data_IF_364599146275
#
_entry.id   IF_364599146275
#
_cell.length_a   1.000
_cell.length_b   1.000
_cell.length_c   1.000
_cell.angle_alpha   90.00
_cell.angle_beta   90.00
_cell.angle_gamma   90.00
#
_symmetry.space_group_name_H-M   'P 1'
#
loop_
_entity.id
_entity.type
_entity.pdbx_description
1 polymer ?
#
# COMPACT_ATOMS: atom_id res chain seq x y z
N UNK A 1 -12.79 42.16 -77.15
CA UNK A 1 -12.04 41.78 -76.42
C UNK A 1 -12.45 41.27 -75.09
N UNK A 2 -11.19 39.97 -75.10
CA UNK A 2 -12.15 38.84 -74.03
C UNK A 2 -10.87 38.74 -72.96
N UNK A 3 -11.28 38.69 -71.80
CA UNK A 3 -10.70 38.63 -70.54
C UNK A 3 -10.22 37.17 -70.33
N UNK A 4 -9.09 36.60 -70.34
CA UNK A 4 -8.79 35.13 -70.01
C UNK A 4 -8.73 35.31 -68.07
N UNK A 5 -9.59 34.64 -67.55
CA UNK A 5 -9.34 34.46 -66.10
C UNK A 5 -8.18 32.83 -66.04
N UNK A 6 -7.16 32.99 -65.98
CA UNK A 6 -6.54 31.70 -64.98
C UNK A 6 -6.04 31.10 -64.36
N UNK A 7 -7.30 30.68 -63.78
CA UNK A 7 -7.31 29.63 -62.15
C UNK A 7 -6.22 28.89 -62.26
N UNK A 8 -5.47 29.06 -60.96
CA UNK A 8 -3.92 28.81 -60.56
C UNK A 8 -4.66 27.76 -59.55
N UNK A 9 -4.73 26.39 -59.65
CA UNK A 9 -4.99 25.44 -58.93
C UNK A 9 -3.58 25.16 -57.46
N UNK A 10 -3.56 25.51 -56.48
CA UNK A 10 -2.89 25.58 -55.79
C UNK A 10 -3.13 24.17 -55.01
N UNK A 11 -2.54 22.70 -55.57
CA UNK A 11 -2.52 21.74 -54.62
C UNK A 11 -1.99 21.81 -53.29
N UNK A 12 -2.14 22.14 -52.43
CA UNK A 12 -1.74 21.50 -51.23
C UNK A 12 -1.74 20.06 -50.49
N UNK A 13 -0.96 19.44 -51.13
CA UNK A 13 -0.18 18.18 -50.58
C UNK A 13 -0.29 18.35 -48.98
N UNK A 14 -1.11 17.70 -48.07
CA UNK A 14 -1.44 17.30 -46.93
C UNK A 14 -0.58 16.68 -46.39
N UNK A 15 1.11 16.50 -45.67
CA UNK A 15 1.28 15.47 -45.20
C UNK A 15 0.76 14.54 -44.26
N UNK A 16 1.03 13.21 -45.23
CA UNK A 16 0.32 11.72 -44.29
C UNK A 16 1.23 12.23 -42.82
N UNK A 17 0.62 12.43 -41.84
CA UNK A 17 1.38 12.31 -40.62
C UNK A 17 0.61 10.93 -39.88
N UNK A 18 1.24 9.75 -40.24
CA UNK A 18 1.32 8.55 -39.84
C UNK A 18 1.74 8.80 -38.26
N UNK A 19 1.07 8.91 -37.54
CA UNK A 19 1.00 8.79 -35.99
C UNK A 19 1.41 7.31 -35.98
N UNK A 20 2.78 6.99 -36.01
CA UNK A 20 3.37 6.14 -35.51
C UNK A 20 2.81 5.35 -34.05
N UNK A 21 1.97 4.64 -33.95
CA UNK A 21 1.76 4.39 -32.24
C UNK A 21 2.27 2.91 -31.84
N UNK A 22 3.47 3.32 -32.63
CA UNK A 22 4.82 2.21 -31.53
C UNK A 22 5.47 2.78 -30.14
N UNK A 23 4.36 3.57 -29.41
CA UNK A 23 4.99 4.20 -27.99
C UNK A 23 4.45 3.08 -26.88
N UNK A 24 5.31 1.82 -26.93
CA UNK A 24 5.46 1.54 -25.65
C UNK A 24 4.54 0.97 -24.84
N UNK A 25 3.86 0.24 -25.29
CA UNK A 25 2.82 -0.45 -24.67
C UNK A 25 3.32 -1.16 -23.40
N UNK A 26 3.97 -0.76 -21.98
CA UNK A 26 4.05 -0.72 -21.29
C UNK A 26 2.65 -2.06 -20.74
N UNK A 27 3.82 -3.33 -20.38
CA UNK A 27 3.08 -4.15 -20.43
C UNK A 27 2.37 -4.29 -19.43
N UNK A 28 2.01 -3.17 -18.31
CA UNK A 28 1.76 -3.37 -16.98
C UNK A 28 0.30 -2.87 -17.05
N UNK A 29 0.15 -4.03 -15.75
CA UNK A 29 -1.64 -3.79 -15.67
C UNK A 29 -1.81 -2.98 -15.49
N UNK A 30 -3.20 -2.49 -16.03
CA UNK A 30 -4.27 -1.13 -15.72
C UNK A 30 -4.81 -0.94 -14.83
N UNK A 31 -4.64 -0.06 -13.60
CA UNK A 31 -5.46 0.07 -12.47
C UNK A 31 -6.79 0.63 -12.83
N UNK A 32 -7.89 0.94 -12.76
CA UNK A 32 -9.02 1.35 -13.55
C UNK A 32 -10.23 1.83 -12.54
N UNK A 33 -10.62 3.14 -12.21
CA UNK A 33 -11.27 3.73 -11.00
C UNK A 33 -12.11 4.24 -12.01
N UNK A 34 -13.58 4.35 -11.46
CA UNK A 34 -14.85 4.93 -12.53
C UNK A 34 -15.65 5.41 -10.90
N UNK A 35 -16.39 6.61 -11.27
CA UNK A 35 -17.32 6.79 -10.26
C UNK A 35 -18.79 6.68 -10.35
N UNK A 36 -18.92 6.56 -9.34
CA UNK A 36 -21.00 6.05 -9.19
C UNK A 36 -21.58 7.32 -9.67
N UNK A 37 -22.99 7.11 -10.23
CA UNK A 37 -23.65 7.65 -10.76
C UNK A 37 -23.91 9.64 -9.75
N UNK A 38 -23.45 9.39 -8.48
CA UNK A 38 -23.96 10.16 -7.55
C UNK A 38 -22.33 10.92 -7.27
N UNK A 39 -21.71 10.90 -8.51
CA UNK A 39 -19.86 11.36 -8.32
C UNK A 39 -19.28 10.59 -7.28
N UNK A 40 -19.03 9.95 -6.59
CA UNK A 40 -18.39 9.75 -5.82
C UNK A 40 -17.16 8.44 -6.62
N UNK A 41 -15.91 9.10 -6.23
CA UNK A 41 -14.74 8.01 -6.85
C UNK A 41 -13.79 7.18 -5.87
N UNK A 42 -13.55 5.95 -6.31
CA UNK A 42 -12.86 5.03 -5.41
C UNK A 42 -11.21 5.41 -5.69
N UNK A 43 -10.43 4.84 -5.06
CA UNK A 43 -9.06 5.48 -4.68
C UNK A 43 -8.59 4.32 -4.29
N UNK A 44 -8.14 3.48 -5.34
CA UNK A 44 -7.05 2.11 -3.89
C UNK A 44 -5.98 2.71 -3.46
N UNK A 45 -5.49 2.06 -1.91
CA UNK A 45 -4.62 2.57 -1.74
C UNK A 45 -3.77 1.74 -1.14
N UNK A 46 -3.79 0.28 -1.91
CA UNK A 46 -2.93 -1.04 -2.02
C UNK A 46 -2.47 -1.13 -3.20
N UNK A 47 -1.33 -1.54 -3.21
CA UNK A 47 -0.63 -1.58 -4.80
C UNK A 47 -0.11 -2.52 -4.80
N UNK A 48 0.34 -3.65 -3.84
CA UNK A 48 0.15 -5.08 -4.32
C UNK A 48 -0.71 -6.38 -3.89
N UNK A 49 -1.68 -6.39 -5.17
CA UNK A 49 -2.24 -7.50 -4.96
C UNK A 49 -1.90 -8.82 -5.37
N UNK A 50 -2.11 -9.92 -4.96
CA UNK A 50 -1.78 -11.56 -5.37
C UNK A 50 -2.53 -12.63 -5.04
N UNK A 51 -2.87 -13.51 -5.82
CA UNK A 51 -3.75 -14.38 -4.67
C UNK A 51 -3.87 -15.02 -3.62
N UNK A 52 -4.94 -15.35 -3.02
CA UNK A 52 -5.41 -15.28 -1.15
C UNK A 52 -5.61 -14.52 -0.96
N UNK A 53 -6.37 -14.70 0.05
CA UNK A 53 -6.69 -13.67 1.22
C UNK A 53 -6.04 -12.28 1.14
N UNK A 54 -6.84 -11.12 0.91
CA UNK A 54 -6.00 -10.18 0.90
C UNK A 54 -6.56 -8.95 1.94
N UNK A 55 -6.14 -7.94 2.44
CA UNK A 55 -6.59 -6.95 2.62
C UNK A 55 -6.03 -5.59 1.68
N UNK A 56 -7.43 -5.48 1.50
CA UNK A 56 -7.33 -4.01 0.46
C UNK A 56 -8.11 -2.53 1.29
N UNK A 57 -7.36 -1.93 0.64
CA UNK A 57 -7.34 -0.34 1.79
C UNK A 57 -7.78 0.57 0.48
N UNK A 58 -8.65 1.22 0.87
CA UNK A 58 -9.30 2.70 -0.22
C UNK A 58 -9.78 3.55 -0.08
N UNK A 59 -9.92 4.86 -0.59
CA UNK A 59 -10.65 6.04 -0.25
C UNK A 59 -12.13 6.31 -1.18
N UNK A 60 -12.80 6.69 -0.38
CA UNK A 60 -13.88 7.46 -1.01
C UNK A 60 -13.90 8.87 -1.39
N UNK A 61 -14.00 9.56 -2.58
CA UNK A 61 -14.05 10.66 -2.66
C UNK A 61 -15.13 11.45 -3.37
N UNK A 62 -15.60 12.93 -3.09
CA UNK A 62 -16.41 13.46 -4.39
C UNK A 62 -15.68 15.23 -4.27
N UNK A 63 -16.52 15.38 -5.08
CA UNK A 63 -16.13 17.29 -4.86
C UNK A 63 -16.09 17.96 -3.75
N UNK A 64 -16.09 17.31 -2.88
CA UNK A 64 -16.58 18.22 -1.09
C UNK A 64 -15.19 17.36 -0.27
N UNK A 65 -14.73 15.83 -0.96
CA UNK A 65 -13.18 15.43 0.29
C UNK A 65 -13.58 14.26 0.38
N UNK A 66 -13.35 14.01 1.33
CA UNK A 66 -13.20 12.31 1.68
C UNK A 66 -14.83 11.63 2.07
N UNK A 67 -15.57 11.19 0.85
CA UNK A 67 -16.54 10.70 1.69
C UNK A 67 -16.55 9.35 3.16
N UNK A 68 -17.15 9.47 3.64
CA UNK A 68 -17.46 8.86 5.21
C UNK A 68 -18.64 7.96 5.14
N UNK A 69 -18.14 6.61 5.36
CA UNK A 69 -19.38 5.90 6.43
C UNK A 69 -19.36 4.99 6.96
N UNK A 70 -19.81 4.62 7.86
CA UNK A 70 -18.67 3.32 8.98
C UNK A 70 -18.76 1.95 7.66
N UNK A 71 -19.64 1.76 6.98
CA UNK A 71 -19.46 0.50 6.27
C UNK A 71 -19.59 0.45 5.09
N UNK A 72 -18.98 0.15 3.79
CA UNK A 72 -19.17 0.21 2.73
C UNK A 72 -19.69 -1.20 2.15
N UNK A 73 -20.81 -1.92 1.07
CA UNK A 73 -20.77 -2.81 0.70
C UNK A 73 -19.58 -3.42 -0.82
N UNK A 74 -18.79 -4.34 -0.80
CA UNK A 74 -17.93 -4.62 -1.81
C UNK A 74 -18.69 -5.81 -2.50
N UNK A 75 -19.03 -5.84 -3.84
CA UNK A 75 -19.65 -6.85 -4.66
C UNK A 75 -18.06 -7.47 -5.34
N UNK A 76 -17.77 -8.84 -5.15
CA UNK A 76 -16.18 -8.81 -6.39
C UNK A 76 -16.48 -9.46 -7.25
N UNK A 77 -15.88 -9.52 -8.22
CA UNK A 77 -15.78 -11.02 -9.05
C UNK A 77 -14.93 -11.04 -10.05
N UNK A 78 -13.91 -11.92 -10.53
CA UNK A 78 -13.25 -12.06 -11.58
C UNK A 78 -13.69 -11.71 -13.12
N UNK A 79 -13.19 -10.90 -13.97
CA UNK A 79 -13.70 -10.34 -15.23
C UNK A 79 -13.87 -11.57 -15.98
N UNK A 80 -13.00 -12.29 -16.23
CA UNK A 80 -12.78 -13.45 -17.57
C UNK A 80 -13.68 -14.31 -17.40
N UNK A 81 -13.96 -14.63 -15.62
CA UNK A 81 -14.84 -15.66 -15.65
C UNK A 81 -16.22 -15.57 -15.01
N UNK A 82 -16.80 -14.90 -14.84
CA UNK A 82 -18.36 -14.49 -14.68
C UNK A 82 -19.16 -13.52 -15.08
N UNK A 83 -19.86 -13.09 -15.09
CA UNK A 83 -21.36 -12.16 -14.96
C UNK A 83 -21.57 -11.89 -13.61
N UNK A 84 -21.55 -12.65 -12.99
CA UNK A 84 -21.78 -13.16 -11.33
C UNK A 84 -21.00 -12.27 -10.62
N UNK A 85 -21.11 -11.72 -9.30
CA UNK A 85 -20.37 -11.62 -8.26
C UNK A 85 -19.63 -13.08 -7.75
N UNK A 86 -18.44 -12.66 -7.61
CA UNK A 86 -18.29 -14.16 -6.80
C UNK A 86 -18.24 -14.12 -5.14
N UNK A 87 -18.24 -12.52 -4.61
CA UNK A 87 -18.39 -12.64 -3.48
C UNK A 87 -18.87 -11.21 -3.09
N UNK A 88 -19.00 -11.02 -1.69
CA UNK A 88 -19.74 -10.02 -1.05
C UNK A 88 -18.89 -9.32 -0.06
N UNK A 89 -18.35 -8.27 0.12
CA UNK A 89 -17.78 -8.70 1.52
C UNK A 89 -18.08 -7.03 2.04
N UNK A 90 -17.93 -6.48 3.36
CA UNK A 90 -17.78 -5.26 3.65
C UNK A 90 -16.52 -4.77 4.07
N UNK A 91 -16.41 -3.66 4.14
CA UNK A 91 -15.47 -2.80 4.20
C UNK A 91 -15.64 -1.08 4.92
N UNK A 92 -15.10 -1.42 6.26
CA UNK A 92 -15.31 -0.69 7.29
C UNK A 92 -14.10 0.43 7.05
N UNK A 93 -14.67 2.17 7.82
CA UNK A 93 -14.04 2.65 7.48
C UNK A 93 -12.64 3.32 8.85
N UNK A 94 -11.60 3.84 8.48
CA UNK A 94 -11.28 3.61 9.84
C UNK A 94 -10.46 5.01 9.81
N UNK A 95 -10.22 5.78 11.14
CA UNK A 95 -9.93 6.97 10.86
C UNK A 95 -8.07 7.11 10.82
N UNK A 96 -7.63 8.03 10.24
CA UNK A 96 -6.45 7.97 10.07
C UNK A 96 -5.87 9.16 11.25
N UNK A 97 -4.70 9.60 11.61
CA UNK A 97 -4.42 10.66 12.11
C UNK A 97 -4.63 12.52 10.81
N UNK A 98 -5.12 13.47 11.60
CA UNK A 98 -4.81 14.55 10.81
C UNK A 98 -6.27 14.44 10.08
N UNK A 99 -7.71 13.73 10.68
CA UNK A 99 -8.53 13.92 9.88
C UNK A 99 -8.87 12.85 8.77
N UNK A 100 -7.91 11.58 8.35
CA UNK A 100 -7.98 11.03 7.28
C UNK A 100 -8.27 10.00 7.46
N UNK A 101 -8.66 9.23 5.93
CA UNK A 101 -9.14 7.35 6.63
C UNK A 101 -9.12 6.81 5.69
N UNK A 102 -9.44 5.79 5.58
CA UNK A 102 -9.64 4.62 4.39
C UNK A 102 -10.62 3.59 4.85
N UNK A 103 -11.19 3.20 3.96
CA UNK A 103 -12.41 2.11 4.47
C UNK A 103 -11.16 0.53 3.87
N UNK A 104 -11.23 -0.36 4.37
CA UNK A 104 -10.36 -1.41 4.68
C UNK A 104 -11.33 -2.94 4.64
N UNK A 105 -11.29 -3.74 4.11
CA UNK A 105 -12.05 -5.15 3.50
C UNK A 105 -10.96 -6.34 3.48
N UNK A 106 -11.20 -7.33 3.95
CA UNK A 106 -10.62 -8.41 3.44
C UNK A 106 -11.02 -9.37 2.38
N UNK A 107 -10.47 -9.56 1.48
CA UNK A 107 -10.81 -10.07 0.17
C UNK A 107 -10.21 -11.19 -0.15
N UNK A 108 -10.98 -12.17 -0.50
CA UNK A 108 -10.09 -13.61 -1.41
C UNK A 108 -10.11 -13.50 -2.76
N UNK A 109 -8.91 -13.28 -3.31
CA UNK A 109 -8.93 -13.49 -4.86
C UNK A 109 -8.21 -15.41 -5.17
N UNK A 110 -8.79 -16.05 -5.50
CA UNK A 110 -8.71 -17.12 -5.70
C UNK A 110 -8.01 -17.43 -6.75
N UNK A 111 -7.59 -16.68 -8.03
CA UNK A 111 -6.78 -16.76 -9.32
C UNK A 111 -6.16 -15.66 -9.72
N UNK A 112 -5.10 -15.52 -10.29
CA UNK A 112 -5.13 -14.02 -11.17
C UNK A 112 -5.62 -13.69 -11.87
N UNK A 113 -5.31 -12.22 -12.56
CA UNK A 113 -6.20 -11.57 -13.57
C UNK A 113 -6.99 -10.44 -13.22
N UNK A 114 -7.58 -9.88 -13.87
CA UNK A 114 -8.56 -8.69 -13.75
C UNK A 114 -9.88 -9.06 -12.84
N UNK A 115 -9.95 -8.09 -11.55
CA UNK A 115 -10.92 -8.33 -10.56
C UNK A 115 -11.76 -6.88 -10.69
N UNK A 116 -13.22 -7.00 -10.37
CA UNK A 116 -13.60 -5.74 -10.58
C UNK A 116 -14.31 -5.91 -9.28
N UNK A 117 -14.00 -4.69 -8.82
CA UNK A 117 -14.75 -4.54 -6.86
C UNK A 117 -15.79 -3.27 -7.01
N UNK A 118 -17.26 -3.54 -7.24
CA UNK A 118 -18.19 -2.83 -7.15
C UNK A 118 -18.47 -2.41 -5.71
N UNK A 119 -18.40 -0.86 -5.30
CA UNK A 119 -18.24 -0.37 -3.66
C UNK A 119 -19.69 0.59 -3.77
N UNK A 120 -20.60 -0.22 -3.10
CA UNK A 120 -21.86 0.46 -2.30
C UNK A 120 -21.71 1.20 -1.28
N UNK A 121 -22.32 2.25 -0.92
CA UNK A 121 -22.64 2.87 0.53
C UNK A 121 -23.80 2.84 0.80
N UNK A 122 -24.35 2.15 1.76
CA UNK A 122 -24.86 1.55 2.38
C UNK A 122 -26.53 1.88 2.32
N UNK A 123 -26.16 3.42 2.85
CA UNK A 123 -27.24 4.11 3.00
C UNK A 123 -27.66 5.22 2.38
N UNK A 124 -27.19 4.63 1.15
CA UNK A 124 -27.02 5.33 -0.78
C UNK A 124 -27.57 4.52 -1.56
N UNK A 125 -28.98 5.57 -1.99
CA UNK A 125 -29.72 4.76 -2.78
C UNK A 125 -28.87 4.82 -4.25
N UNK A 126 -27.59 3.87 -4.24
CA UNK A 126 -27.11 4.20 -5.57
C UNK A 126 -27.36 3.23 -6.77
N UNK A 127 -27.71 3.56 -7.81
CA UNK A 127 -27.65 2.74 -9.35
C UNK A 127 -26.66 2.44 -9.90
N UNK A 128 -25.84 3.37 -10.13
CA UNK A 128 -24.51 3.18 -10.40
C UNK A 128 -23.26 3.15 -9.43
N UNK A 129 -22.96 2.05 -8.67
CA UNK A 129 -21.52 1.93 -7.64
C UNK A 129 -20.52 2.48 -7.93
N UNK A 130 -19.88 3.35 -6.94
CA UNK A 130 -17.94 3.41 -7.99
C UNK A 130 -17.43 2.19 -7.76
N UNK A 131 -16.42 1.79 -8.77
CA UNK A 131 -15.89 0.62 -8.82
C UNK A 131 -14.14 0.46 -9.19
N UNK A 132 -13.75 -0.07 -9.65
CA UNK A 132 -12.32 -0.79 -9.22
C UNK A 132 -12.30 -1.82 -10.00
N UNK A 133 -11.13 -1.66 -10.49
CA UNK A 133 -11.11 -2.40 -11.86
C UNK A 133 -8.98 -3.10 -11.89
N UNK A 134 -8.71 -3.95 -10.59
CA UNK A 134 -7.46 -4.10 -10.58
C UNK A 134 -6.87 -5.73 -11.10
N UNK A 135 -5.74 -5.63 -11.45
CA UNK A 135 -5.38 -6.67 -11.54
C UNK A 135 -4.44 -7.58 -10.38
N UNK A 136 -4.65 -8.49 -10.33
CA UNK A 136 -4.21 -9.49 -8.98
C UNK A 136 -3.06 -10.62 -9.92
N UNK A 137 -2.05 -10.19 -9.24
CA UNK A 137 -0.61 -10.82 -9.64
C UNK A 137 -0.64 -12.59 -8.98
N UNK A 138 -0.45 -14.07 -9.70
CA UNK A 138 -0.53 -15.29 -9.22
C UNK A 138 0.17 -15.05 -7.71
N UNK A 139 1.56 -14.86 -7.94
CA UNK A 139 2.77 -14.54 -6.78
C UNK A 139 2.72 -13.06 -6.29
N UNK A 140 2.87 -12.89 -4.40
CA UNK A 140 3.10 -11.72 -3.77
C UNK A 140 4.47 -11.77 -4.71
N UNK A 141 5.05 -10.29 -4.51
CA UNK A 141 6.34 -9.95 -5.11
C UNK A 141 7.03 -9.56 -3.75
N UNK A 142 6.60 -9.33 -2.63
CA UNK A 142 7.12 -8.98 -1.42
C UNK A 142 6.83 -10.39 -0.45
N UNK A 143 7.46 -10.36 0.98
CA UNK A 143 7.07 -11.40 1.22
C UNK A 143 5.66 -11.99 2.14
N UNK A 144 5.26 -12.57 1.90
CA UNK A 144 3.81 -13.32 2.27
C UNK A 144 3.61 -13.90 3.46
N UNK A 145 2.01 -13.99 3.61
CA UNK A 145 1.69 -14.71 4.65
C UNK A 145 1.72 -15.93 4.33
N UNK A 146 2.09 -16.30 5.68
CA UNK A 146 2.63 -18.03 5.67
C UNK A 146 4.06 -18.51 5.31
N UNK A 147 4.64 -17.37 4.68
CA UNK A 147 6.37 -17.04 4.48
C UNK A 147 7.02 -16.79 5.76
N UNK A 148 8.17 -17.16 5.77
CA UNK A 148 9.13 -16.44 6.33
C UNK A 148 10.08 -15.75 5.84
N UNK A 149 10.37 -14.59 6.70
CA UNK A 149 10.91 -13.29 5.34
C UNK A 149 12.31 -13.32 5.73
N UNK A 150 13.11 -12.59 4.71
CA UNK A 150 14.34 -12.08 5.25
C UNK A 150 14.92 -12.12 6.34
N UNK A 151 15.97 -12.69 6.93
CA UNK A 151 16.74 -12.50 8.65
C UNK A 151 17.19 -11.40 8.06
N UNK A 152 16.99 -9.97 7.91
CA UNK A 152 17.54 -9.00 7.16
C UNK A 152 18.42 -8.41 8.82
N UNK A 153 19.79 -7.98 8.87
CA UNK A 153 19.98 -6.69 9.69
C UNK A 153 19.50 -5.59 9.48
N UNK A 154 19.08 -4.63 10.25
CA UNK A 154 18.65 -3.55 11.06
C UNK A 154 19.33 -2.74 11.76
N UNK A 155 19.53 -1.62 11.87
CA UNK A 155 20.37 -0.63 12.55
C UNK A 155 19.92 -0.83 13.77
N UNK A 156 20.19 -0.56 15.16
CA UNK A 156 20.24 -1.29 16.28
C UNK A 156 20.37 0.27 16.99
N UNK A 157 20.13 0.21 18.58
CA UNK A 157 20.51 0.86 19.23
C UNK A 157 22.29 1.67 19.47
N UNK A 158 22.62 -0.53 19.85
CA UNK A 158 24.29 -0.96 19.96
C UNK A 158 24.88 -0.33 18.59
N UNK A 159 24.13 -0.16 17.27
CA UNK A 159 25.13 0.20 16.31
C UNK A 159 25.75 1.82 15.78
N UNK A 160 25.23 2.73 17.04
CA UNK A 160 25.17 4.17 17.11
C UNK A 160 25.07 4.44 18.42
N UNK A 161 25.72 5.67 18.39
CA UNK A 161 25.35 6.08 19.98
C UNK A 161 24.36 7.90 19.68
N UNK A 162 23.53 8.00 18.52
CA UNK A 162 23.16 8.75 17.90
C UNK A 162 21.59 8.28 16.87
N UNK A 163 20.81 8.48 17.79
CA UNK A 163 19.43 7.73 17.47
C UNK A 163 18.99 8.80 15.80
N UNK A 164 19.51 9.63 15.37
CA UNK A 164 18.99 9.72 14.32
C UNK A 164 20.03 9.70 13.11
N UNK A 165 20.59 8.87 13.55
CA UNK A 165 22.02 7.64 12.35
C UNK A 165 20.37 5.75 12.10
N UNK A 166 19.76 6.18 12.98
CA UNK A 166 18.70 4.78 12.98
C UNK A 166 17.25 5.40 12.91
N UNK A 167 16.80 6.41 12.94
CA UNK A 167 15.93 6.79 12.55
C UNK A 167 15.61 8.42 12.36
N UNK A 168 14.03 8.60 11.49
CA UNK A 168 13.61 10.02 11.33
C UNK A 168 12.32 10.50 12.09
N UNK A 169 11.68 9.55 13.00
CA UNK A 169 11.23 9.91 14.04
C UNK A 169 11.62 11.16 14.65
N UNK A 170 10.38 11.83 14.92
CA UNK A 170 10.53 13.06 15.55
C UNK A 170 10.83 12.79 17.43
N UNK A 171 9.96 11.86 17.83
CA UNK A 171 10.06 11.41 18.99
C UNK A 171 10.54 10.07 19.14
N UNK A 172 11.75 9.63 18.91
CA UNK A 172 11.54 8.28 18.80
C UNK A 172 11.42 7.28 20.28
N UNK A 173 11.18 6.34 20.06
CA UNK A 173 10.76 5.17 21.43
C UNK A 173 12.21 4.10 20.78
N UNK A 174 13.32 4.30 21.70
CA UNK A 174 14.16 3.84 21.36
C UNK A 174 14.39 2.23 21.43
N UNK A 175 13.36 1.44 22.15
CA UNK A 175 12.70 0.16 22.69
C UNK A 175 12.49 -0.62 21.69
N UNK A 176 12.17 0.14 20.55
CA UNK A 176 12.08 -0.66 19.22
C UNK A 176 13.29 -0.39 18.20
N UNK A 177 14.26 -0.76 18.53
CA UNK A 177 15.62 -0.92 18.21
C UNK A 177 16.34 -1.06 19.15
N UNK A 178 15.86 -2.06 20.08
CA UNK A 178 17.03 -3.21 20.90
C UNK A 178 16.97 -4.30 20.21
N UNK A 179 16.55 -4.86 18.96
CA UNK A 179 16.98 -6.21 18.23
C UNK A 179 17.01 -5.86 17.01
N UNK A 180 17.55 -6.54 16.01
CA UNK A 180 17.28 -6.73 14.48
C UNK A 180 16.32 -7.84 14.38
N UNK A 181 16.28 -7.67 12.98
CA UNK A 181 14.88 -8.06 12.41
C UNK A 181 15.70 -10.25 12.73
N UNK A 182 17.04 -10.29 12.40
CA UNK A 182 17.43 -11.21 12.55
C UNK A 182 17.48 -11.85 13.57
N UNK A 183 17.56 -11.29 15.16
CA UNK A 183 17.50 -11.89 16.24
C UNK A 183 15.82 -12.42 16.70
N UNK A 184 15.16 -11.29 15.95
CA UNK A 184 13.72 -11.15 16.36
C UNK A 184 13.51 -12.73 15.77
N UNK A 185 13.52 -13.08 14.37
CA UNK A 185 13.26 -13.96 13.30
C UNK A 185 14.07 -15.45 14.06
N UNK A 186 14.80 -15.66 15.25
CA UNK A 186 15.32 -16.55 15.57
C UNK A 186 15.55 -16.59 17.23
N UNK A 187 14.59 -15.72 17.98
CA UNK A 187 14.35 -16.28 19.80
C UNK A 187 12.90 -16.61 20.11
N UNK A 188 12.23 -16.84 18.64
CA UNK A 188 10.55 -17.83 18.94
C UNK A 188 9.66 -17.29 19.87
N UNK A 189 9.70 -15.58 19.62
CA UNK A 189 8.47 -14.42 20.33
C UNK A 189 8.12 -14.06 18.44
N UNK A 190 6.82 -13.96 18.92
CA UNK A 190 6.21 -13.24 18.02
C UNK A 190 6.56 -12.16 17.95
N UNK A 191 6.15 -11.21 16.82
CA UNK A 191 7.24 -10.31 16.45
C UNK A 191 6.38 -9.05 15.08
N UNK A 192 6.31 -7.74 15.29
CA UNK A 192 5.79 -6.90 14.80
C UNK A 192 6.89 -5.97 14.41
N UNK A 193 7.16 -5.95 12.80
CA UNK A 193 7.69 -5.63 12.27
C UNK A 193 7.61 -4.50 11.73
N UNK A 194 7.78 -3.36 11.33
CA UNK A 194 7.31 -2.24 10.45
C UNK A 194 8.06 -0.97 9.89
N UNK A 195 8.41 -1.28 8.58
CA UNK A 195 9.02 -0.73 7.66
C UNK A 195 8.54 0.71 7.19
N UNK A 196 9.30 1.98 8.04
CA UNK A 196 8.68 3.16 7.49
C UNK A 196 9.67 4.47 7.58
N UNK A 197 9.89 5.36 6.86
CA UNK A 197 10.29 7.14 7.10
C UNK A 197 10.08 7.99 7.62
N UNK A 198 9.67 8.18 8.89
CA UNK A 198 9.05 9.29 9.55
C UNK A 198 8.53 10.42 8.88
N UNK A 199 10.10 11.17 8.78
CA UNK A 199 10.65 12.43 8.23
C UNK A 199 10.05 12.65 6.36
N UNK A 200 11.06 11.95 5.77
CA UNK A 200 10.49 11.05 4.68
C UNK A 200 9.69 10.66 3.86
N UNK A 201 8.47 10.11 4.09
CA UNK A 201 7.16 9.36 3.43
C UNK A 201 6.35 10.49 2.86
N UNK A 202 6.41 9.72 1.03
CA UNK A 202 5.37 10.13 0.53
C UNK A 202 4.18 10.83 0.66
N UNK A 203 3.25 9.56 1.76
CA UNK A 203 2.41 10.06 2.44
C UNK A 203 2.43 10.30 4.10
N UNK A 204 1.14 10.87 4.54
CA UNK A 204 1.85 11.28 5.77
C UNK A 204 1.53 10.08 6.91
N UNK A 205 1.51 8.78 6.60
CA UNK A 205 1.43 7.15 7.34
C UNK A 205 2.38 7.43 8.01
N UNK A 206 3.83 7.35 7.36
CA UNK A 206 4.91 6.58 8.54
C UNK A 206 4.83 6.91 9.60
N UNK A 207 4.96 8.25 9.81
CA UNK A 207 5.09 8.87 11.19
C UNK A 207 3.96 8.45 12.88
N UNK A 208 2.83 8.42 12.20
CA UNK A 208 1.59 7.77 12.69
C UNK A 208 1.87 6.48 12.70
N UNK A 209 2.34 5.51 12.04
CA UNK A 209 2.90 4.48 11.74
C UNK A 209 3.71 3.64 12.78
N UNK A 210 4.50 4.44 13.16
CA UNK A 210 5.62 4.28 13.75
C UNK A 210 4.99 4.57 15.39
N UNK A 211 4.54 5.74 15.59
CA UNK A 211 3.64 6.20 17.15
C UNK A 211 2.81 5.34 17.51
N UNK A 212 1.41 4.13 16.55
CA UNK A 212 0.76 3.55 16.65
C UNK A 212 1.90 2.15 17.11
N UNK A 213 2.89 1.64 16.78
CA UNK A 213 3.79 0.46 17.30
C UNK A 213 4.36 1.02 18.21
N UNK A 214 4.52 1.83 18.57
CA UNK A 214 5.41 2.20 20.10
C UNK A 214 4.26 1.84 20.97
N UNK A 215 2.88 3.30 20.73
CA UNK A 215 1.71 2.95 21.75
C UNK A 215 1.26 1.09 21.60
N UNK A 216 1.44 0.80 20.81
CA UNK A 216 0.96 -0.94 20.88
C UNK A 216 1.46 -1.87 21.52
N UNK A 217 2.76 -1.03 21.80
CA UNK A 217 3.82 -2.47 22.34
C UNK A 217 3.61 -1.92 24.26
N UNK A 218 3.11 -0.44 24.44
CA UNK A 218 3.39 -0.54 25.29
C UNK A 218 1.82 -0.82 26.30
N UNK A 219 1.26 -1.31 25.42
CA UNK A 219 -0.16 -1.61 25.94
C UNK A 219 0.26 -3.71 26.31
N UNK A 220 1.20 -4.22 25.42
CA UNK A 220 1.55 -5.64 25.64
C UNK A 220 2.46 -6.01 26.62
N UNK A 221 1.63 -6.70 28.05
CA UNK A 221 2.96 -7.05 29.27
C UNK A 221 3.53 -8.62 28.38
N UNK A 222 2.91 -8.84 27.54
CA UNK A 222 3.77 -10.25 26.71
C UNK A 222 4.51 -9.89 26.10
N UNK A 223 5.83 -11.36 25.88
CA UNK A 223 7.41 -11.23 25.06
C UNK A 223 7.38 -11.01 23.88
N UNK A 224 6.86 -9.73 23.03
CA UNK A 224 6.76 -9.55 21.86
C UNK A 224 8.17 -8.75 21.47
N UNK A 225 8.40 -9.10 20.14
CA UNK A 225 9.57 -7.94 19.00
C UNK A 225 8.22 -7.13 19.07
N UNK A 226 8.77 -5.98 19.17
CA UNK A 226 8.45 -4.87 18.32
C UNK A 226 9.45 -4.21 17.52
N UNK A 227 9.60 -4.07 16.37
CA UNK A 227 10.82 -3.30 15.21
C UNK A 227 10.34 -2.20 14.65
N UNK A 228 11.08 -1.15 14.32
CA UNK A 228 11.10 -0.15 13.22
C UNK A 228 11.83 -0.52 12.44
N UNK A 229 12.10 -0.59 11.76
CA UNK A 229 13.27 -0.27 10.34
C UNK A 229 12.96 0.58 9.06
N UNK A 230 13.75 1.59 9.76
CA UNK A 230 14.21 3.32 8.88
C UNK A 230 14.11 2.30 6.90
N UNK A 231 13.50 3.25 6.29
CA UNK A 231 13.55 2.69 5.12
C UNK A 231 15.08 3.34 4.66
N UNK A 232 15.12 4.54 4.87
CA UNK A 232 16.76 4.55 4.36
C UNK A 232 17.72 4.53 5.73
N UNK A 233 19.15 3.54 4.47
CA UNK A 233 20.04 3.95 5.62
C UNK A 233 20.99 4.75 6.24
N UNK A 234 21.04 6.18 5.28
CA UNK A 234 21.64 7.31 5.93
C UNK A 234 20.62 8.21 6.25
N UNK A 235 19.57 8.40 6.98
CA UNK A 235 18.25 9.55 7.25
C UNK A 235 18.98 10.81 7.52
N UNK A 236 20.02 10.91 8.30
CA UNK A 236 20.53 11.91 8.71
C UNK A 236 21.46 13.04 7.72
N UNK A 237 21.70 12.33 6.17
CA UNK A 237 22.38 12.78 5.46
C UNK A 237 21.36 13.02 4.20
N UNK A 238 20.33 12.72 4.17
CA UNK A 238 19.07 13.40 3.25
C UNK A 238 18.84 14.74 3.11
N UNK A 239 18.56 15.32 4.48
CA UNK A 239 17.98 16.59 4.56
C UNK A 239 17.60 17.27 3.60
N UNK A 240 16.66 16.88 3.54
CA UNK A 240 15.76 17.15 1.93
C UNK A 240 16.67 17.04 0.27
N UNK A 241 17.99 16.32 0.59
CA UNK A 241 18.47 15.86 -0.74
C UNK A 241 18.03 14.75 -1.23
N UNK A 242 17.03 14.20 -1.83
CA UNK A 242 16.96 12.69 -1.82
C UNK A 242 17.58 11.76 -2.83
N UNK A 243 18.56 12.48 -3.60
CA UNK A 243 19.64 11.92 -4.34
C UNK A 243 20.91 11.24 -3.98
N UNK A 244 20.47 12.10 -2.32
CA UNK A 244 22.20 11.32 -1.51
C UNK A 244 20.81 9.95 -0.46
N UNK A 245 19.79 9.62 -0.81
CA UNK A 245 18.98 8.38 -0.18
C UNK A 245 19.80 7.38 -0.71
N UNK A 246 19.93 6.51 0.31
CA UNK A 246 20.26 5.45 0.42
C UNK A 246 19.36 4.21 1.13
N UNK A 247 18.51 3.35 -0.03
CA UNK A 247 17.40 2.38 0.71
C UNK A 247 18.49 1.79 1.47
N UNK A 248 17.76 1.02 2.82
CA UNK A 248 18.28 0.82 3.53
C UNK A 248 18.15 -0.98 2.78
N UNK A 249 19.63 -1.93 3.83
CA UNK A 249 19.65 -3.17 3.13
C UNK A 249 18.11 -4.04 3.57
N UNK A 250 17.87 -3.98 4.77
CA UNK A 250 16.65 -4.81 4.68
C UNK A 250 15.31 -4.59 3.97
N UNK A 251 15.53 -3.42 3.47
CA UNK A 251 14.24 -2.75 2.50
C UNK A 251 14.58 -3.75 1.34
N UNK A 252 15.43 -4.11 0.64
CA UNK A 252 15.98 -4.82 -0.54
C UNK A 252 15.83 -5.73 -0.24
N UNK A 253 16.25 -6.42 0.46
CA UNK A 253 16.15 -8.07 1.18
C UNK A 253 14.72 -8.32 1.49
N UNK A 254 13.57 -7.55 1.53
CA UNK A 254 12.56 -7.69 1.58
C UNK A 254 11.81 -7.23 0.20
N UNK A 255 12.43 -6.67 -0.66
CA UNK A 255 11.74 -6.09 -1.42
C UNK A 255 10.94 -5.37 -2.07
N UNK A 256 10.47 -4.48 -1.19
CA UNK A 256 9.79 -3.31 -0.89
C UNK A 256 9.57 -2.45 -1.70
N UNK A 257 11.26 -1.75 -2.37
CA UNK A 257 12.01 -1.33 -3.49
C UNK A 257 11.77 -1.32 -4.36
N UNK A 258 11.37 -3.13 -4.85
CA UNK A 258 10.92 -3.71 -6.25
C UNK A 258 9.37 -3.35 -6.62
N UNK A 259 8.58 -2.88 -5.40
CA UNK A 259 7.00 -2.70 -5.95
C UNK A 259 6.86 -1.49 -6.62
N UNK A 260 5.88 -1.72 -7.85
CA UNK A 260 5.57 -0.67 -8.92
C UNK A 260 5.15 0.32 -8.48
N UNK A 261 5.36 1.53 -8.16
CA UNK A 261 4.94 3.12 -8.35
C UNK A 261 5.28 2.88 -6.75
N UNK A 262 5.83 2.14 -5.89
CA UNK A 262 6.44 2.61 -4.17
C UNK A 262 6.87 3.55 -4.11
N UNK A 263 6.76 4.73 -3.03
CA UNK A 263 6.99 5.94 -3.22
C UNK A 263 7.15 6.04 -1.57
N UNK A 264 8.49 4.78 -0.99
CA UNK A 264 8.28 4.86 0.27
C UNK A 264 7.10 4.52 1.31
N UNK A 265 6.19 3.87 0.93
CA UNK A 265 5.11 3.79 1.88
C UNK A 265 5.48 2.82 2.94
N UNK A 266 4.63 3.12 3.77
CA UNK A 266 5.15 2.45 4.94
C UNK A 266 4.42 0.83 4.88
N UNK A 267 5.04 -0.48 5.02
CA UNK A 267 4.85 -1.40 5.72
C UNK A 267 4.94 -2.01 6.70
N UNK A 268 3.56 -3.15 7.77
CA UNK A 268 3.90 -3.57 8.88
C UNK A 268 3.58 -4.84 8.53
N UNK A 269 4.26 -5.63 9.13
CA UNK A 269 4.13 -7.50 9.31
C UNK A 269 4.36 -7.91 10.35
N UNK A 270 3.37 -8.82 10.62
CA UNK A 270 2.67 -9.51 12.22
C UNK A 270 3.40 -11.02 12.33
N UNK A 271 4.39 -11.15 12.46
CA UNK A 271 4.94 -12.86 12.63
C UNK A 271 4.56 -13.28 14.29
N UNK A 272 4.48 -14.82 13.80
CA UNK A 272 4.36 -15.76 14.49
C UNK A 272 5.29 -16.07 15.18
N UNK A 273 5.64 -16.80 16.52
CA UNK A 273 6.33 -17.42 17.01
C UNK A 273 7.54 -18.36 16.21
N UNK A 274 6.96 -18.90 15.17
CA UNK A 274 8.30 -19.56 14.29
C UNK A 274 8.82 -18.90 13.21
N UNK A 275 8.40 -17.37 13.32
CA UNK A 275 8.76 -16.37 12.37
C UNK A 275 8.23 -16.12 10.89
N UNK A 276 6.82 -17.04 10.83
CA UNK A 276 5.95 -17.21 9.85
C UNK A 276 5.34 -15.58 9.70
N UNK A 277 5.09 -14.63 8.52
CA UNK A 277 4.63 -13.59 8.32
C UNK A 277 2.86 -14.41 8.40
N UNK A 278 1.64 -13.90 9.26
CA UNK A 278 0.51 -13.76 9.43
C UNK A 278 -0.70 -12.46 9.29
N UNK A 279 0.11 -11.72 9.26
CA UNK A 279 -0.38 -10.20 8.45
C UNK A 279 0.96 -9.56 7.93
N UNK A 280 0.21 -9.10 7.13
CA UNK A 280 0.93 -7.62 6.19
C UNK A 280 0.09 -6.50 6.14
N UNK A 281 0.83 -5.09 5.99
CA UNK A 281 0.14 -4.04 5.48
C UNK A 281 0.52 -3.20 5.18
N UNK A 282 0.16 -2.85 4.46
CA UNK A 282 0.56 -1.68 3.47
C UNK A 282 -0.30 -0.07 4.05
N UNK A 283 0.93 0.64 4.25
CA UNK A 283 0.33 1.90 4.47
C UNK A 283 0.04 2.03 5.99
N UNK A 284 -1.38 2.90 6.36
CA UNK A 284 -1.30 3.22 7.62
C UNK A 284 -2.38 1.62 8.50
N UNK A 285 -2.11 1.39 9.32
CA UNK A 285 -3.14 0.22 9.71
C UNK A 285 -3.80 0.96 11.30
N UNK A 286 -4.82 0.77 11.31
CA UNK A 286 -5.15 1.39 12.57
C UNK A 286 -4.62 0.56 13.90
N UNK A 287 -4.64 0.93 14.88
CA UNK A 287 -4.78 0.43 16.79
C UNK A 287 -5.27 -1.07 16.89
N UNK A 288 -6.79 -0.81 16.11
CA UNK A 288 -7.48 -1.59 16.54
C UNK A 288 -7.25 -2.76 15.79
N UNK A 289 -6.82 -2.47 14.03
CA UNK A 289 -6.58 -4.00 13.09
C UNK A 289 -5.56 -4.52 13.68
N UNK A 290 -4.06 -3.36 14.54
CA UNK A 290 -3.20 -4.13 14.75
C UNK A 290 -3.11 -5.31 16.09
N UNK A 291 -3.73 -4.72 16.86
CA UNK A 291 -4.21 -5.56 17.83
C UNK A 291 -4.75 -6.81 17.57
N UNK A 292 -5.89 -6.57 16.93
CA UNK A 292 -6.55 -7.93 16.42
C UNK A 292 -5.69 -8.95 16.10
N UNK A 293 -4.54 -8.51 14.74
CA UNK A 293 -3.41 -9.36 14.28
C UNK A 293 -2.18 -9.38 14.77
N UNK A 294 -1.66 -8.80 16.25
CA UNK A 294 -1.05 -9.37 17.36
C UNK A 294 -2.01 -10.50 18.43
N UNK A 295 -3.26 -10.01 18.62
CA UNK A 295 -3.88 -11.12 19.75
C UNK A 295 -4.12 -12.48 19.05
N UNK A 296 -4.21 -12.55 17.32
CA UNK A 296 -4.17 -13.61 16.39
C UNK A 296 -2.72 -14.82 16.77
N UNK A 297 -1.50 -14.21 17.27
CA UNK A 297 -0.04 -14.48 17.10
C UNK A 297 0.22 -14.44 18.41
N UNK A 298 -0.46 -14.48 19.24
CA UNK A 298 -0.14 -14.88 20.66
C UNK A 298 -0.50 -15.93 21.27
N UNK A 299 -1.84 -16.31 20.82
CA UNK A 299 -2.72 -17.10 21.80
C UNK A 299 -2.77 -18.38 20.89
N UNK A 300 -1.90 -18.59 19.84
CA UNK A 300 -1.51 -19.72 19.08
C UNK A 300 -0.11 -19.77 19.08
#
# INVERSE_FOLDING_TARGET
>A
MALWCVIMAVSLSVPNMSCDVTGMMSNDPISLSYPSNDGIKPILATTNLSVGERRISFLLTDSTGIVKSETVTLKVKHIERSDSFDDISTARYYDWPYGRGAYTAMINFDEPGYWQMDIYIDDRNQLIPSRLIEWVDRNAMIPDVGSIPPKSLSKTFSDSTDIADITTAANPDTSLYDITVRKALSNQKPSVIAFASPAFCTSPTCGPQVEALSQLKNSYDYDLNFIHVEIYDNPQDIQGDFDAAEVAPAVKEWKLDTLPGWKNESWTFVLDRNGQIRHRFEGFVSSLELEHAVDSVIVN
#
